data_IF_015307663776
#
_entry.id   IF_015307663776
#
_cell.length_a   1.000
_cell.length_b   1.000
_cell.length_c   1.000
_cell.angle_alpha   90.00
_cell.angle_beta   90.00
_cell.angle_gamma   90.00
#
_symmetry.space_group_name_H-M   'P 1'
#
loop_
_entity.id
_entity.type
_entity.pdbx_description
1 polymer ?
#
# COMPACT_ATOMS: atom_id res chain seq x y z
N UNK A 1 -26.29 12.26 -39.96
CA UNK A 1 -25.64 11.39 -38.82
C UNK A 1 -24.65 11.84 -38.59
N UNK A 2 -24.66 12.26 -36.97
CA UNK A 2 -23.17 12.90 -36.63
C UNK A 2 -22.25 12.09 -36.58
N UNK A 3 -21.19 12.20 -36.32
CA UNK A 3 -20.11 11.37 -36.33
C UNK A 3 -19.55 11.00 -34.77
N UNK A 4 -19.80 10.16 -34.69
CA UNK A 4 -19.28 10.02 -32.97
C UNK A 4 -17.47 9.92 -33.19
N UNK A 5 -17.07 11.07 -33.03
CA UNK A 5 -15.62 10.89 -32.74
C UNK A 5 -15.25 9.80 -31.09
N UNK A 6 -14.98 8.16 -31.05
CA UNK A 6 -14.44 8.05 -29.89
C UNK A 6 -12.98 8.68 -29.48
N UNK A 7 -12.90 9.65 -29.35
CA UNK A 7 -12.06 9.51 -28.39
C UNK A 7 -11.54 8.67 -27.68
N UNK A 8 -10.47 8.05 -27.63
CA UNK A 8 -10.02 6.74 -26.30
C UNK A 8 -9.91 7.67 -25.33
N UNK A 9 -10.81 7.96 -24.72
CA UNK A 9 -11.07 8.19 -23.23
C UNK A 9 -10.64 6.98 -22.50
N UNK A 10 -9.00 7.12 -22.08
CA UNK A 10 -8.35 6.19 -21.39
C UNK A 10 -8.90 6.82 -19.82
N UNK A 11 -10.20 6.19 -19.50
CA UNK A 11 -11.15 6.37 -18.24
C UNK A 11 -10.07 5.50 -17.18
N UNK A 12 -9.08 6.69 -16.83
CA UNK A 12 -7.84 6.15 -15.34
C UNK A 12 -8.87 5.20 -14.48
N UNK A 13 -8.83 3.98 -15.03
CA UNK A 13 -9.41 2.94 -14.26
C UNK A 13 -8.20 2.29 -13.07
N UNK A 14 -7.47 3.01 -12.49
CA UNK A 14 -6.45 2.62 -11.89
C UNK A 14 -6.42 3.87 -10.81
N UNK A 15 -6.99 4.93 -10.76
CA UNK A 15 -6.90 6.27 -9.70
C UNK A 15 -7.67 5.43 -8.35
N UNK A 16 -8.44 4.43 -8.63
CA UNK A 16 -9.37 4.13 -6.80
C UNK A 16 -8.76 3.31 -5.79
N UNK A 17 -7.95 2.50 -6.89
CA UNK A 17 -6.88 1.35 -6.32
C UNK A 17 -5.99 2.26 -5.79
N UNK A 18 -5.41 3.43 -6.31
CA UNK A 18 -4.01 3.94 -5.64
C UNK A 18 -4.37 4.47 -4.38
N UNK A 19 -5.69 5.25 -5.06
CA UNK A 19 -6.16 6.29 -3.39
C UNK A 19 -6.48 5.49 -2.50
N UNK A 20 -7.21 4.27 -2.99
CA UNK A 20 -7.39 3.35 -1.49
C UNK A 20 -6.02 2.59 -0.74
N UNK A 21 -5.78 2.61 -1.28
CA UNK A 21 -3.79 1.88 -1.09
C UNK A 21 -3.40 2.87 -0.20
N UNK A 22 -3.52 4.14 -0.55
CA UNK A 22 -2.52 5.33 0.03
C UNK A 22 -3.58 5.56 1.18
N UNK A 23 -4.85 5.62 1.37
CA UNK A 23 -5.88 5.42 2.42
C UNK A 23 -5.28 4.66 3.30
N UNK A 24 -5.49 3.12 3.24
CA UNK A 24 -5.04 2.09 4.20
C UNK A 24 -3.71 1.75 4.21
N UNK A 25 -2.53 2.47 3.95
CA UNK A 25 -0.89 2.65 4.32
C UNK A 25 -1.07 3.85 5.22
N UNK A 26 -1.73 4.62 5.02
CA UNK A 26 -1.85 5.82 5.56
C UNK A 26 -2.25 6.00 7.14
N UNK A 27 -3.07 4.58 7.16
CA UNK A 27 -4.16 4.28 8.66
C UNK A 27 -3.22 3.48 9.28
N UNK A 28 -1.70 2.79 8.66
CA UNK A 28 -0.64 2.65 9.37
C UNK A 28 0.10 3.13 10.00
N UNK A 29 0.15 3.24 11.74
CA UNK A 29 1.64 3.92 12.33
C UNK A 29 2.75 3.90 12.16
N UNK A 30 3.77 4.73 11.99
CA UNK A 30 5.13 4.63 12.13
C UNK A 30 5.09 4.04 13.43
N UNK A 31 6.45 3.25 13.19
CA UNK A 31 7.01 2.06 14.34
C UNK A 31 8.17 2.89 14.87
N UNK A 32 8.73 3.07 16.18
CA UNK A 32 9.74 3.61 16.95
C UNK A 32 10.92 2.58 16.29
N UNK A 33 12.24 3.39 16.41
CA UNK A 33 13.44 3.02 16.26
C UNK A 33 13.45 1.64 16.87
N UNK A 34 13.54 1.97 18.52
CA UNK A 34 13.50 0.81 19.51
C UNK A 34 12.25 -0.43 19.01
N UNK A 35 11.68 0.09 18.55
CA UNK A 35 10.40 -1.50 17.96
C UNK A 35 10.69 -1.97 17.03
N UNK A 36 11.62 -1.18 16.03
CA UNK A 36 12.30 -1.66 14.66
C UNK A 36 13.64 -2.73 15.09
N UNK A 37 14.12 -2.09 16.11
CA UNK A 37 15.59 -3.25 16.89
C UNK A 37 14.57 -4.28 17.75
N UNK A 38 13.86 -4.24 18.06
CA UNK A 38 13.06 -5.56 18.74
C UNK A 38 12.32 -6.49 17.74
N UNK A 39 11.66 -5.60 16.76
CA UNK A 39 11.05 -6.39 15.68
C UNK A 39 12.61 -7.59 14.48
N UNK A 40 14.08 -6.38 14.63
CA UNK A 40 14.51 -7.24 13.89
C UNK A 40 15.43 -8.47 14.57
N UNK A 41 15.44 -7.85 16.17
CA UNK A 41 15.82 -9.02 16.92
C UNK A 41 15.28 -10.77 16.83
N UNK A 42 13.61 -10.12 16.68
CA UNK A 42 13.05 -11.46 17.11
C UNK A 42 12.66 -11.87 15.57
N UNK A 43 12.61 -11.57 14.67
CA UNK A 43 12.97 -12.03 13.25
C UNK A 43 14.02 -13.10 12.66
N UNK A 44 15.09 -12.48 13.55
CA UNK A 44 17.00 -12.97 13.57
C UNK A 44 16.43 -13.77 14.58
N UNK A 45 15.61 -14.41 15.06
CA UNK A 45 15.60 -15.72 16.61
C UNK A 45 14.40 -16.81 15.64
N UNK A 46 13.80 -16.05 14.53
CA UNK A 46 12.94 -17.25 13.65
C UNK A 46 11.74 -17.04 14.39
N UNK A 47 10.72 -15.63 14.91
CA UNK A 47 9.71 -15.04 15.37
C UNK A 47 8.73 -15.08 14.38
N UNK A 48 8.12 -16.18 13.67
CA UNK A 48 7.43 -15.92 12.32
C UNK A 48 6.34 -14.63 12.42
N UNK A 49 5.75 -14.15 13.34
CA UNK A 49 4.98 -13.08 13.74
C UNK A 49 5.50 -11.94 13.77
N UNK A 50 6.95 -11.77 14.53
CA UNK A 50 7.85 -10.70 14.00
C UNK A 50 7.66 -10.13 12.36
N UNK A 51 7.71 -11.45 11.89
CA UNK A 51 7.80 -11.05 9.99
C UNK A 51 6.95 -10.35 9.44
N UNK A 52 5.38 -10.72 10.21
CA UNK A 52 4.24 -10.02 9.45
C UNK A 52 3.30 -8.68 10.47
N UNK A 53 4.53 -8.55 11.11
CA UNK A 53 3.88 -6.96 11.47
C UNK A 53 4.84 -5.75 10.82
#
# INVERSE_FOLDING_TARGET
MRQLKITKQVTNRDTPSLDKYLQEIGRVDLISPEEEVALARKIKAGDPEALKK
#
